data_IF_556376138605
#
_entry.id   IF_556376138605
#
_cell.length_a   1.000
_cell.length_b   1.000
_cell.length_c   1.000
_cell.angle_alpha   90.00
_cell.angle_beta   90.00
_cell.angle_gamma   90.00
#
_symmetry.space_group_name_H-M   'P 1'
#
loop_
_entity.id
_entity.type
_entity.pdbx_description
1 polymer ?
#
# COMPACT_ATOMS: atom_id res chain seq x y z
N UNK A 1 13.09 -2.21 -20.27
CA UNK A 1 13.60 -1.37 -20.05
C UNK A 1 14.00 -1.05 -18.72
N UNK A 2 15.17 -0.85 -18.10
CA UNK A 2 16.11 -0.72 -17.01
C UNK A 2 15.96 1.06 -16.20
N UNK A 3 15.05 1.21 -15.80
CA UNK A 3 15.42 2.40 -15.23
C UNK A 3 16.26 2.32 -13.89
N UNK A 4 17.20 3.18 -14.16
CA UNK A 4 18.09 3.31 -13.38
C UNK A 4 17.83 3.25 -11.52
N UNK A 5 17.39 2.51 -10.40
CA UNK A 5 17.70 2.72 -9.29
C UNK A 5 17.62 4.01 -8.55
N UNK A 6 18.56 4.72 -8.60
CA UNK A 6 18.24 6.08 -8.18
C UNK A 6 17.68 6.88 -8.64
N UNK A 7 17.06 6.65 -9.59
CA UNK A 7 16.33 7.87 -10.50
C UNK A 7 14.82 7.51 -10.25
N UNK A 8 14.56 6.05 -10.18
CA UNK A 8 13.05 5.43 -9.31
C UNK A 8 12.95 5.68 -8.08
N UNK A 9 14.50 5.82 -7.09
CA UNK A 9 13.72 5.94 -5.79
C UNK A 9 14.12 7.33 -5.48
N UNK A 10 14.28 8.24 -6.27
CA UNK A 10 14.05 9.96 -6.35
C UNK A 10 12.53 9.68 -6.95
N UNK A 11 12.08 9.37 -7.80
CA UNK A 11 10.60 9.11 -8.34
C UNK A 11 9.81 8.92 -7.23
N UNK A 12 10.46 8.33 -6.68
CA UNK A 12 9.32 7.55 -5.33
C UNK A 12 9.29 8.50 -4.01
N UNK A 13 10.67 8.77 -3.85
CA UNK A 13 10.83 10.31 -2.78
C UNK A 13 9.87 11.56 -2.85
N UNK A 14 10.16 11.90 -4.31
CA UNK A 14 9.48 13.27 -5.14
C UNK A 14 7.72 13.10 -5.07
N UNK A 15 7.44 11.88 -5.22
CA UNK A 15 5.70 11.66 -5.35
C UNK A 15 5.16 10.88 -4.08
N UNK A 16 6.36 11.08 -3.12
CA UNK A 16 5.97 10.58 -1.44
C UNK A 16 5.56 9.59 -1.24
N UNK A 17 5.86 8.28 -2.11
CA UNK A 17 6.11 7.19 -2.10
C UNK A 17 7.02 6.61 -0.67
N UNK A 18 7.85 7.24 -0.90
CA UNK A 18 8.75 7.11 0.39
C UNK A 18 9.22 8.40 0.45
N UNK A 19 10.07 8.09 1.86
CA UNK A 19 10.52 8.85 2.65
C UNK A 19 11.52 10.32 2.90
N UNK A 20 11.45 11.35 2.21
CA UNK A 20 12.57 11.86 1.33
C UNK A 20 13.87 11.94 3.13
N UNK A 21 13.45 11.96 4.02
CA UNK A 21 14.17 11.85 6.00
C UNK A 21 13.05 12.19 6.38
N UNK A 22 14.18 11.06 7.40
CA UNK A 22 14.16 10.42 8.92
C UNK A 22 14.55 10.67 10.17
N UNK A 23 14.27 10.83 10.95
CA UNK A 23 14.40 11.48 12.13
C UNK A 23 14.78 10.14 13.57
N UNK A 24 16.11 10.47 13.93
CA UNK A 24 16.49 9.32 15.21
C UNK A 24 15.56 9.02 15.79
N UNK A 25 15.30 8.08 16.25
CA UNK A 25 14.19 7.68 17.32
C UNK A 25 14.84 8.18 18.63
N UNK A 26 16.33 7.80 18.79
CA UNK A 26 17.15 8.17 20.10
C UNK A 26 17.06 9.48 20.65
N UNK A 27 18.02 10.43 19.02
CA UNK A 27 18.69 11.70 19.36
C UNK A 27 17.72 12.47 18.54
N UNK A 28 17.05 12.43 17.32
CA UNK A 28 15.83 13.18 17.21
C UNK A 28 16.45 14.20 15.99
N UNK A 29 17.68 13.70 15.50
CA UNK A 29 18.89 14.40 14.16
C UNK A 29 18.62 13.32 13.38
N UNK A 30 18.37 14.42 11.74
CA UNK A 30 18.22 13.83 10.97
C UNK A 30 19.10 12.58 10.72
N UNK A 31 18.38 11.65 9.82
CA UNK A 31 19.59 10.10 9.62
C UNK A 31 19.85 10.40 8.25
N UNK A 32 21.24 10.27 7.79
CA UNK A 32 22.11 10.18 7.33
C UNK A 32 21.84 8.77 5.91
N UNK A 33 21.41 8.99 4.48
CA UNK A 33 20.89 8.05 3.43
C UNK A 33 22.49 7.56 3.30
N UNK A 34 22.80 5.93 3.61
CA UNK A 34 24.00 5.57 3.95
C UNK A 34 23.47 3.90 2.49
N UNK A 35 24.41 3.84 1.19
CA UNK A 35 24.55 2.82 0.68
C UNK A 35 24.28 0.94 1.66
N UNK A 36 23.78 -0.03 1.24
CA UNK A 36 23.47 -0.84 2.13
C UNK A 36 24.64 -1.88 1.91
N UNK A 37 25.59 -2.06 2.99
CA UNK A 37 26.65 -3.28 2.35
C UNK A 37 25.71 -4.61 1.95
N UNK A 38 26.30 -5.04 0.45
CA UNK A 38 26.10 -6.13 -0.35
C UNK A 38 24.75 -5.83 -0.96
N UNK A 39 25.70 -6.72 -2.14
CA UNK A 39 24.45 -7.67 -3.05
C UNK A 39 22.90 -7.17 -3.29
N UNK A 40 22.22 -6.05 -2.50
CA UNK A 40 21.03 -6.10 -2.64
C UNK A 40 20.78 -3.89 -2.55
N UNK A 41 20.88 -3.65 -4.09
CA UNK A 41 20.86 -2.30 -4.39
C UNK A 41 20.09 -1.90 -3.25
N UNK A 42 20.29 -0.81 -2.67
CA UNK A 42 19.62 -0.35 -1.60
C UNK A 42 20.10 0.80 -0.32
N UNK A 43 19.35 1.87 -0.27
CA UNK A 43 19.67 2.70 0.79
C UNK A 43 19.23 2.57 2.21
N UNK A 44 19.68 2.80 3.11
CA UNK A 44 19.16 3.31 4.34
C UNK A 44 19.48 4.37 5.03
N UNK A 45 18.85 4.68 6.09
CA UNK A 45 18.66 5.65 6.89
C UNK A 45 19.69 5.31 8.04
N UNK A 46 20.95 5.91 8.43
CA UNK A 46 21.64 5.13 8.86
C UNK A 46 21.98 6.84 10.34
N UNK A 47 22.17 6.55 11.57
CA UNK A 47 22.47 7.43 12.76
C UNK A 47 23.51 6.88 13.13
N UNK A 48 24.66 7.12 13.87
CA UNK A 48 25.73 6.46 14.40
C UNK A 48 26.16 8.18 15.03
N UNK A 49 25.76 7.51 16.84
CA UNK A 49 26.60 8.51 17.87
C UNK A 49 27.26 7.74 18.66
N UNK A 50 28.63 8.31 19.28
CA UNK A 50 29.73 7.90 19.96
C UNK A 50 29.51 8.75 21.29
N UNK A 51 29.74 8.47 22.91
CA UNK A 51 29.73 9.01 24.16
C UNK A 51 28.58 9.15 24.54
N UNK A 52 27.93 10.21 25.59
CA UNK A 52 26.43 10.06 25.92
C UNK A 52 25.91 10.37 25.14
N UNK A 53 24.42 8.91 24.58
CA UNK A 53 23.31 8.94 23.82
C UNK A 53 24.16 7.98 22.87
N UNK A 54 25.07 6.91 22.97
CA UNK A 54 25.60 6.19 21.98
C UNK A 54 24.26 5.74 21.46
N UNK A 55 24.05 5.35 19.82
CA UNK A 55 23.72 4.42 19.18
C UNK A 55 24.37 3.85 17.76
N UNK A 56 23.45 3.12 16.80
CA UNK A 56 24.01 2.61 16.07
C UNK A 56 22.69 2.55 15.83
N UNK A 57 21.83 3.10 14.66
CA UNK A 57 20.62 2.86 13.80
C UNK A 57 20.42 3.31 12.66
N UNK A 58 20.07 1.84 12.06
CA UNK A 58 19.81 1.71 10.37
C UNK A 58 18.49 0.97 10.36
N UNK A 59 17.93 2.04 9.25
CA UNK A 59 16.50 1.46 8.81
C UNK A 59 16.28 2.15 7.42
N UNK A 60 15.68 0.96 6.65
CA UNK A 60 16.02 0.62 5.21
C UNK A 60 15.16 2.02 4.47
N UNK A 61 15.49 2.09 3.75
CA UNK A 61 14.66 3.52 3.04
C UNK A 61 13.24 3.48 2.84
N UNK A 62 13.38 2.15 2.18
CA UNK A 62 12.19 1.12 1.19
C UNK A 62 11.26 0.74 2.26
N UNK A 63 10.41 1.50 3.32
CA UNK A 63 9.72 0.69 4.19
C UNK A 63 8.54 0.76 2.96
N UNK A 64 7.71 -0.69 3.47
CA UNK A 64 6.67 -0.91 2.50
C UNK A 64 7.29 -1.99 1.16
N UNK A 65 8.27 -1.23 0.47
CA UNK A 65 9.03 -2.21 -0.06
C UNK A 65 9.93 -3.23 0.59
N UNK A 66 10.24 -3.29 0.96
CA UNK A 66 11.54 -3.79 1.69
C UNK A 66 11.79 -5.03 1.50
N UNK A 67 10.50 -6.07 1.37
CA UNK A 67 10.58 -7.79 1.45
C UNK A 67 11.16 -8.33 0.05
N UNK A 68 11.24 -7.11 -0.66
CA UNK A 68 11.52 -7.76 -2.13
C UNK A 68 12.90 -8.03 -2.69
N UNK A 69 13.32 -8.74 -3.20
CA UNK A 69 14.54 -9.72 -4.38
C UNK A 69 14.33 -8.80 -5.24
N UNK A 70 13.04 -8.14 -5.66
CA UNK A 70 12.89 -7.17 -7.13
C UNK A 70 13.76 -5.48 -6.73
N UNK A 71 14.35 -5.33 -7.49
CA UNK A 71 14.70 -3.96 -7.84
C UNK A 71 13.45 -3.20 -8.26
N UNK A 72 13.57 -1.72 -7.62
CA UNK A 72 12.46 -0.74 -7.20
C UNK A 72 11.56 -0.35 -8.59
N UNK A 73 12.68 -0.38 -9.64
CA UNK A 73 12.04 -0.18 -11.12
C UNK A 73 11.13 -1.24 -11.22
N UNK A 74 11.29 -2.73 -10.64
CA UNK A 74 10.20 -3.68 -11.29
C UNK A 74 9.07 -3.77 -10.15
N UNK A 75 9.37 -3.24 -9.09
CA UNK A 75 8.15 -3.28 -8.23
C UNK A 75 7.03 -2.06 -8.77
N UNK A 76 8.08 -0.97 -9.08
CA UNK A 76 7.06 0.04 -9.87
C UNK A 76 6.18 -0.26 -11.21
N UNK A 77 6.52 -0.91 -12.26
CA UNK A 77 6.43 -1.06 -13.54
C UNK A 77 5.20 -2.54 -12.94
N UNK A 78 5.07 -3.32 -12.02
CA UNK A 78 4.39 -4.31 -11.22
C UNK A 78 3.17 -3.39 -11.28
N UNK A 79 3.42 -2.79 -10.09
CA UNK A 79 2.18 -1.55 -9.77
C UNK A 79 1.73 -0.64 -10.53
N UNK A 80 2.27 -0.05 -11.69
CA UNK A 80 1.27 0.46 -12.57
C UNK A 80 0.75 -0.79 -13.16
N UNK A 81 1.04 -1.67 -13.90
CA UNK A 81 0.39 -2.95 -14.52
C UNK A 81 -0.59 -3.48 -13.82
N UNK A 82 -0.51 -3.23 -12.83
CA UNK A 82 -1.80 -3.96 -11.94
C UNK A 82 -2.68 -2.98 -11.47
N UNK A 83 -2.69 -1.75 -11.27
CA UNK A 83 -3.61 -0.46 -11.46
C UNK A 83 -3.85 -0.75 -12.85
N UNK A 84 -3.29 -0.74 -14.06
CA UNK A 84 -3.93 -1.05 -15.29
C UNK A 84 -4.96 -2.29 -15.71
N UNK A 85 -5.15 -3.12 -14.39
CA UNK A 85 -5.86 -4.15 -14.53
C UNK A 85 -5.25 -5.63 -15.12
N UNK A 86 -4.15 -5.73 -15.64
CA UNK A 86 -3.57 -6.26 -16.20
C UNK A 86 -3.38 -7.37 -15.53
N UNK A 87 -3.31 -8.63 -16.70
CA UNK A 87 -3.87 -10.64 -16.47
C UNK A 87 -2.36 -10.62 -15.82
N UNK A 88 -2.24 -11.26 -14.98
CA UNK A 88 -1.13 -11.98 -13.90
C UNK A 88 -0.08 -12.53 -15.02
N UNK A 89 -0.60 -13.44 -16.18
CA UNK A 89 -0.31 -14.36 -17.22
C UNK A 89 0.77 -13.19 -17.87
N UNK A 90 -0.01 -11.68 -18.66
CA UNK A 90 0.77 -10.75 -18.76
C UNK A 90 1.80 -10.07 -18.05
N UNK A 91 1.70 -10.02 -16.82
CA UNK A 91 3.18 -9.02 -15.79
C UNK A 91 3.81 -10.25 -16.03
N UNK A 92 3.71 -11.81 -15.94
CA UNK A 92 4.59 -12.74 -15.28
C UNK A 92 5.32 -12.44 -16.78
N UNK A 93 4.56 -12.69 -18.01
CA UNK A 93 5.84 -12.78 -19.10
C UNK A 93 6.28 -11.45 -19.66
N UNK A 94 5.54 -10.22 -18.95
CA UNK A 94 6.41 -8.71 -19.56
C UNK A 94 8.00 -8.72 -18.29
N UNK A 95 7.78 -8.98 -17.42
CA UNK A 95 8.56 -8.84 -16.20
C UNK A 95 9.33 -10.07 -15.39
N UNK A 96 9.04 -11.17 -16.63
CA UNK A 96 9.91 -12.43 -16.48
C UNK A 96 10.09 -12.39 -14.83
N UNK A 97 9.03 -12.81 -14.53
CA UNK A 97 8.58 -12.97 -12.68
C UNK A 97 8.05 -14.48 -12.54
N UNK A 98 8.23 -14.76 -11.59
CA UNK A 98 8.06 -16.33 -11.03
C UNK A 98 6.49 -15.91 -10.73
N UNK A 99 5.60 -17.00 -10.53
CA UNK A 99 3.75 -16.48 -10.43
C UNK A 99 3.87 -16.48 -9.16
N UNK A 100 4.81 -16.80 -7.99
CA UNK A 100 4.27 -16.93 -6.76
C UNK A 100 4.63 -14.64 -6.08
N UNK A 101 6.06 -14.34 -7.17
CA UNK A 101 6.33 -13.13 -6.66
C UNK A 101 5.18 -12.40 -6.78
N UNK A 102 4.77 -12.54 -8.36
CA UNK A 102 3.77 -11.79 -8.91
C UNK A 102 2.42 -11.67 -8.24
N UNK A 103 1.99 -12.80 -7.50
CA UNK A 103 0.72 -13.28 -6.89
C UNK A 103 1.44 -12.49 -5.27
N UNK A 104 1.99 -12.29 -4.51
CA UNK A 104 2.68 -12.13 -3.22
C UNK A 104 2.28 -10.22 -3.56
N UNK A 105 3.10 -9.64 -4.82
CA UNK A 105 2.89 -8.22 -4.99
C UNK A 105 1.76 -7.73 -4.86
N UNK A 106 0.87 -8.48 -5.77
CA UNK A 106 -0.59 -8.09 -5.81
C UNK A 106 -1.35 -7.83 -4.50
N UNK A 107 -0.90 -9.24 -4.01
CA UNK A 107 -1.80 -9.18 -2.71
C UNK A 107 -1.49 -7.99 -1.85
N UNK A 108 -0.16 -8.03 -2.06
CA UNK A 108 0.52 -6.52 -1.12
C UNK A 108 -0.12 -5.12 -1.52
N UNK A 109 -0.61 -5.28 -2.56
CA UNK A 109 -1.53 -4.20 -3.27
C UNK A 109 -2.61 -4.03 -2.93
N UNK A 110 -2.96 -5.17 -2.81
CA UNK A 110 -4.86 -5.19 -1.93
C UNK A 110 -4.69 -5.09 -0.81
N UNK A 111 -3.60 -5.55 0.24
CA UNK A 111 -4.04 -5.30 1.53
C UNK A 111 -3.33 -3.96 1.85
N UNK A 112 -2.73 -2.80 1.11
CA UNK A 112 -2.68 -1.75 1.10
C UNK A 112 -4.05 -0.68 0.76
N UNK A 113 -4.75 -1.05 -0.24
CA UNK A 113 -6.36 -0.80 -0.64
C UNK A 113 -6.95 -1.42 0.33
N UNK A 114 -7.14 -2.00 1.14
CA UNK A 114 -7.78 -2.69 2.08
C UNK A 114 -7.60 -1.88 3.46
N UNK A 115 -6.42 -1.39 4.04
CA UNK A 115 -5.87 -0.58 5.07
C UNK A 115 -6.35 0.63 4.73
N UNK A 116 -6.20 1.24 3.96
CA UNK A 116 -6.96 2.25 3.43
C UNK A 116 -8.51 2.70 3.10
N UNK A 117 -8.90 1.36 3.37
CA UNK A 117 -10.47 1.42 2.89
C UNK A 117 -10.73 1.50 4.05
N UNK A 118 -10.04 1.14 5.37
CA UNK A 118 -10.47 0.69 6.51
C UNK A 118 -10.02 2.22 7.45
N UNK A 119 -9.21 2.93 7.19
CA UNK A 119 -8.51 4.10 7.93
C UNK A 119 -9.81 5.08 7.43
N UNK A 120 -10.68 5.01 5.88
CA UNK A 120 -11.08 5.88 5.92
C UNK A 120 -12.94 6.29 7.16
N UNK A 121 -12.47 7.31 7.92
CA UNK A 121 -13.35 7.35 8.45
C UNK A 121 -14.42 8.49 8.01
N UNK A 122 -14.11 8.74 6.65
CA UNK A 122 -14.89 9.98 6.35
C UNK A 122 -16.43 9.70 6.64
N UNK A 123 -16.77 10.94 7.50
CA UNK A 123 -18.51 11.06 7.51
C UNK A 123 -18.88 11.67 6.25
N UNK A 124 -20.03 10.70 5.73
CA UNK A 124 -20.69 10.98 4.73
C UNK A 124 -21.63 12.17 4.66
N UNK A 125 -22.40 12.01 5.78
CA UNK A 125 -23.77 12.64 6.22
C UNK A 125 -22.95 14.11 6.95
N UNK A 126 -23.77 15.20 6.15
CA UNK A 126 -23.65 16.25 6.82
C UNK A 126 -24.90 16.68 7.03
N UNK A 127 -25.84 17.60 7.89
CA UNK A 127 -27.24 18.49 7.60
C UNK A 127 -27.46 19.03 6.61
N UNK A 128 -28.22 18.43 5.28
CA UNK A 128 -28.95 19.32 4.05
C UNK A 128 -27.69 18.74 3.21
N UNK A 129 -27.29 17.10 3.40
CA UNK A 129 -26.80 16.65 2.23
C UNK A 129 -27.73 15.62 1.70
N UNK A 130 -27.85 14.73 0.51
CA UNK A 130 -28.08 13.43 -0.19
C UNK A 130 -27.43 13.06 -0.56
N UNK A 131 -27.29 11.88 0.30
CA UNK A 131 -26.49 10.93 -0.30
C UNK A 131 -27.18 9.63 -0.63
N UNK A 132 -26.47 9.20 -1.71
CA UNK A 132 -27.35 7.54 -2.46
C UNK A 132 -26.30 6.69 -1.91
N UNK A 133 -26.92 5.64 -1.40
CA UNK A 133 -26.07 4.62 -0.64
C UNK A 133 -26.42 2.92 -1.92
N UNK A 134 -25.54 2.52 -2.01
CA UNK A 134 -25.36 1.19 -2.32
C UNK A 134 -25.05 0.33 -1.71
N UNK A 135 -25.42 -0.79 -2.00
CA UNK A 135 -25.50 -2.29 -0.94
C UNK A 135 -24.66 -3.25 -1.83
N UNK A 136 -23.73 -3.49 -1.67
CA UNK A 136 -23.41 -4.84 -2.35
C UNK A 136 -22.88 -6.07 -0.98
N UNK A 137 -23.31 -6.61 -1.71
CA UNK A 137 -22.69 -8.14 -0.22
C UNK A 137 -22.19 -9.49 -1.49
N UNK A 138 -21.12 -9.68 -0.56
CA UNK A 138 -19.95 -10.00 -1.07
C UNK A 138 -20.19 -11.22 -0.26
N UNK A 139 -20.46 -12.93 -0.89
CA UNK A 139 -20.24 -13.93 -0.04
C UNK A 139 -19.20 -14.78 -0.82
N UNK A 140 -18.34 -16.13 -0.74
CA UNK A 140 -18.13 -17.09 -1.63
C UNK A 140 -19.01 -18.13 -1.12
N UNK A 141 -19.10 -18.86 -2.22
CA UNK A 141 -19.77 -20.25 -1.50
C UNK A 141 -18.70 -21.36 -1.51
N UNK A 142 -19.04 -22.05 -0.20
CA UNK A 142 -17.79 -23.20 -0.20
C UNK A 142 -18.45 -24.12 -1.71
N UNK A 143 -17.07 -24.40 -2.40
CA UNK A 143 -16.95 -25.43 -3.41
C UNK A 143 -18.00 -24.70 -4.27
N UNK A 144 -18.53 -23.58 -5.02
CA UNK A 144 -19.12 -23.41 -5.75
C UNK A 144 -20.84 -23.82 -5.19
N UNK A 145 -20.56 -24.68 -4.66
CA UNK A 145 -22.28 -25.40 -4.07
C UNK A 145 -22.28 -24.93 -3.00
N UNK A 146 -23.89 -25.33 -2.45
CA UNK A 146 -24.56 -25.08 -1.31
C UNK A 146 -24.89 -23.53 -1.36
N UNK A 147 -25.71 -23.54 -0.01
CA UNK A 147 -26.12 -22.16 0.26
C UNK A 147 -24.98 -21.05 0.77
N UNK A 148 -25.18 -20.18 0.19
CA UNK A 148 -24.47 -18.64 0.03
C UNK A 148 -24.04 -18.63 2.05
N UNK A 149 -23.20 -18.36 2.43
CA UNK A 149 -22.33 -18.69 3.81
C UNK A 149 -22.09 -17.23 4.10
N UNK A 150 -22.43 -16.37 5.31
CA UNK A 150 -22.28 -15.19 6.46
C UNK A 150 -21.14 -14.24 5.43
N UNK A 151 -21.76 -12.97 5.13
CA UNK A 151 -21.33 -12.05 4.10
C UNK A 151 -20.74 -10.95 4.34
N UNK A 152 -19.58 -10.43 3.91
CA UNK A 152 -19.08 -9.26 4.02
C UNK A 152 -19.71 -8.16 3.08
N UNK A 153 -21.06 -6.87 3.89
CA UNK A 153 -21.57 -6.17 2.77
C UNK A 153 -20.14 -5.06 3.11
N UNK A 154 -20.35 -4.23 1.69
CA UNK A 154 -19.66 -3.32 1.46
C UNK A 154 -20.62 -2.23 0.82
N UNK A 155 -20.56 -1.19 1.43
CA UNK A 155 -21.91 0.11 1.38
C UNK A 155 -20.79 1.35 0.53
N UNK A 156 -21.63 1.57 -0.32
CA UNK A 156 -21.19 2.74 -1.00
C UNK A 156 -21.67 3.73 -1.31
N UNK A 157 -21.62 5.10 -0.78
CA UNK A 157 -22.28 6.37 -0.63
C UNK A 157 -21.71 7.71 -1.82
N UNK A 158 -22.43 7.89 -2.20
CA UNK A 158 -22.56 9.03 -3.65
C UNK A 158 -23.34 10.17 -2.95
N UNK A 159 -22.52 11.43 -2.62
CA UNK A 159 -22.89 12.74 -2.33
C UNK A 159 -22.96 13.07 -3.80
N UNK A 160 -24.46 13.47 -4.33
CA UNK A 160 -25.78 13.99 -5.06
C UNK A 160 -25.04 15.07 -5.83
N UNK A 161 -24.53 16.21 -5.16
CA UNK A 161 -24.09 17.56 -5.25
C UNK A 161 -22.19 17.49 -4.91
N UNK A 162 -21.89 16.73 -4.93
CA UNK A 162 -20.15 16.86 -4.68
C UNK A 162 -19.37 15.85 -5.50
N UNK A 163 -19.93 15.34 -6.28
CA UNK A 163 -19.54 14.02 -6.48
C UNK A 163 -18.58 13.21 -5.32
N UNK A 164 -18.40 13.73 -4.01
CA UNK A 164 -17.71 12.63 -2.95
C UNK A 164 -18.16 11.20 -2.86
N UNK A 165 -17.68 10.69 -3.59
CA UNK A 165 -17.85 9.46 -3.68
C UNK A 165 -17.27 8.24 -2.19
N UNK A 166 -17.30 7.37 -1.27
CA UNK A 166 -16.77 6.78 -0.11
C UNK A 166 -17.57 5.42 -0.31
N UNK A 167 -16.37 4.20 0.22
CA UNK A 167 -17.17 3.07 0.16
C UNK A 167 -16.76 2.73 1.88
N UNK A 168 -17.72 2.50 3.05
CA UNK A 168 -17.30 1.56 4.03
C UNK A 168 -17.81 0.13 3.70
N UNK A 169 -16.58 -0.69 4.12
CA UNK A 169 -17.22 -2.09 4.59
C UNK A 169 -17.69 -2.01 5.65
N UNK A 170 -18.56 -2.98 5.85
CA UNK A 170 -19.17 -3.35 6.83
C UNK A 170 -18.78 -5.00 7.51
N UNK A 171 -18.54 -4.98 8.42
CA UNK A 171 -18.00 -6.59 9.58
C UNK A 171 -19.49 -6.54 10.28
N UNK A 172 -19.89 -7.50 10.69
CA UNK A 172 -20.99 -7.77 11.19
C UNK A 172 -20.63 -7.70 13.35
N UNK A 173 -20.87 -6.53 13.34
CA UNK A 173 -20.88 -5.59 15.03
C UNK A 173 -20.96 -4.62 15.18
N UNK A 174 -20.62 -3.53 13.92
CA UNK A 174 -20.40 -2.11 14.37
C UNK A 174 -21.87 -1.54 13.79
N UNK A 175 -22.46 -1.09 15.26
CA UNK A 175 -23.36 0.15 15.01
C UNK A 175 -23.24 1.21 13.75
N UNK A 176 -24.15 1.33 12.79
CA UNK A 176 -24.32 2.79 11.81
C UNK A 176 -24.85 3.64 13.22
N UNK A 177 -23.74 4.77 12.86
CA UNK A 177 -24.74 5.53 13.62
C UNK A 177 -24.55 6.53 12.38
N UNK A 178 -25.77 6.50 11.89
CA UNK A 178 -26.02 8.63 11.45
C UNK A 178 -25.48 9.51 11.95
#
# INVERSE_FOLDING_TARGET
MKLGENACLKFCMDNGLLAKWYECPVCGERMKSVDRDGTKVGKAWSCRKRGANAHQIKRAVRKGFQDSHLSLGMILCLIYMWVNRMAKESIMNDLDLASQTVTDRMNFCREVCEDECLAFDGKICGVGKIVEIDESKFGKRKYNRGRRVEEKWVFGGLLRYSNEFSLKLWMKGVRMFC
#
